data_IF_713034577704
#
_entry.id   IF_713034577704
#
_cell.length_a   1.000
_cell.length_b   1.000
_cell.length_c   1.000
_cell.angle_alpha   90.00
_cell.angle_beta   90.00
_cell.angle_gamma   90.00
#
_symmetry.space_group_name_H-M   'P 1'
#
loop_
_entity.id
_entity.type
_entity.pdbx_description
1 polymer ?
#
# COMPACT_ATOMS: atom_id res chain seq x y z
N UNK A 1 14.66 -13.60 -3.15
CA UNK A 1 14.21 -12.22 -3.42
C UNK A 1 15.25 -11.76 -2.78
N UNK A 2 16.35 -10.83 -3.48
CA UNK A 2 17.33 -10.19 -2.48
C UNK A 2 17.50 -8.70 -2.67
N UNK A 3 16.68 -7.82 -3.79
CA UNK A 3 16.55 -6.22 -3.79
C UNK A 3 15.20 -6.22 -3.89
N UNK A 4 15.51 -4.49 -3.86
CA UNK A 4 14.20 -3.55 -4.15
C UNK A 4 14.74 -2.39 -5.29
N UNK A 5 13.72 -2.82 -6.26
CA UNK A 5 13.75 -2.12 -7.61
C UNK A 5 12.62 -1.31 -8.05
N UNK A 6 12.37 -0.12 -9.23
CA UNK A 6 11.46 0.31 -9.75
C UNK A 6 11.35 1.83 -8.53
N UNK A 7 12.41 2.62 -8.75
CA UNK A 7 12.55 3.78 -8.26
C UNK A 7 11.67 4.97 -8.84
N UNK A 8 11.29 4.61 -9.94
CA UNK A 8 10.71 5.84 -10.63
C UNK A 8 10.03 7.14 -10.20
N UNK A 9 9.30 6.75 -8.96
CA UNK A 9 8.50 7.69 -8.52
C UNK A 9 8.92 7.66 -7.06
N UNK A 10 10.19 7.64 -6.61
CA UNK A 10 10.93 8.10 -5.31
C UNK A 10 10.33 9.82 -5.37
N UNK A 11 10.21 9.90 -4.22
CA UNK A 11 10.19 11.54 -3.92
C UNK A 11 10.61 11.73 -2.67
N UNK A 12 10.77 13.23 -2.23
CA UNK A 12 11.28 13.88 -0.71
C UNK A 12 9.32 14.01 -0.61
N UNK A 13 8.91 12.97 0.24
CA UNK A 13 7.78 13.16 0.35
C UNK A 13 7.11 12.78 1.94
N UNK A 14 5.64 12.74 2.33
CA UNK A 14 5.33 12.19 3.60
C UNK A 14 5.79 10.75 3.21
N UNK A 15 6.19 10.35 4.78
CA UNK A 15 7.07 9.29 5.15
C UNK A 15 6.08 7.62 5.19
N UNK A 16 4.57 7.91 4.99
CA UNK A 16 3.73 7.54 5.11
C UNK A 16 3.34 6.64 3.74
N UNK A 17 4.13 7.20 2.72
CA UNK A 17 3.86 6.61 1.39
C UNK A 17 4.28 5.09 1.57
N UNK A 18 5.54 5.04 1.83
CA UNK A 18 6.60 3.85 1.99
C UNK A 18 5.94 2.75 2.70
N UNK A 19 4.99 3.00 3.50
CA UNK A 19 4.02 2.12 4.35
C UNK A 19 2.84 1.55 3.74
N UNK A 20 2.21 2.40 2.55
CA UNK A 20 0.64 2.38 1.92
C UNK A 20 1.09 1.14 1.44
N UNK A 21 2.08 0.57 0.41
CA UNK A 21 2.51 -1.03 -0.21
C UNK A 21 2.50 -1.81 0.82
N UNK A 22 2.69 -1.72 1.85
CA UNK A 22 2.52 -3.00 2.88
C UNK A 22 1.19 -3.41 3.04
N UNK A 23 0.31 -1.98 3.78
CA UNK A 23 -0.96 -2.18 3.54
C UNK A 23 -1.78 -2.56 2.60
N UNK A 24 -1.32 -2.46 1.26
CA UNK A 24 -2.12 -2.69 -0.36
C UNK A 24 -2.02 -4.11 -0.25
N UNK A 25 -0.45 -4.96 -0.09
CA UNK A 25 -0.52 -6.06 -0.48
C UNK A 25 -0.69 -7.16 0.61
N UNK A 26 -0.36 -6.63 1.96
CA UNK A 26 -0.35 -7.68 3.09
C UNK A 26 -1.36 -7.08 4.18
N UNK A 27 -1.92 -5.93 4.20
CA UNK A 27 -2.80 -5.61 5.31
C UNK A 27 -2.38 -5.63 6.52
N UNK A 28 -2.99 -5.42 7.36
CA UNK A 28 -2.18 -5.21 8.80
C UNK A 28 -1.58 -5.66 9.32
N UNK A 29 -1.58 -6.98 9.43
CA UNK A 29 -0.50 -8.29 9.88
C UNK A 29 0.49 -7.87 9.65
N UNK A 30 0.91 -7.88 8.13
CA UNK A 30 1.89 -7.79 7.72
C UNK A 30 2.74 -6.35 7.82
N UNK A 31 1.95 -5.36 7.79
CA UNK A 31 2.63 -3.89 8.43
C UNK A 31 2.95 -4.43 10.29
N UNK A 32 2.06 -5.11 10.98
CA UNK A 32 2.48 -4.82 12.49
C UNK A 32 3.82 -6.25 12.12
N UNK A 33 4.34 -7.18 11.55
CA UNK A 33 5.26 -7.73 11.37
C UNK A 33 6.64 -6.99 10.66
N UNK A 34 5.87 -6.11 9.66
CA UNK A 34 7.51 -5.63 9.20
C UNK A 34 8.31 -3.89 10.88
N UNK A 35 7.12 -3.96 11.49
CA UNK A 35 7.20 -2.65 12.29
C UNK A 35 7.59 -3.26 13.48
N UNK A 36 7.58 -4.96 13.89
CA UNK A 36 8.19 -5.49 15.16
C UNK A 36 9.66 -5.02 14.78
N UNK A 37 10.32 -5.20 13.18
CA UNK A 37 11.87 -5.11 13.55
C UNK A 37 11.96 -4.43 12.74
N UNK A 38 11.31 -2.54 12.67
CA UNK A 38 11.64 -1.42 11.94
C UNK A 38 11.94 -0.50 13.67
N UNK A 39 12.82 -0.52 13.24
CA UNK A 39 13.59 0.91 14.54
C UNK A 39 12.91 1.77 14.24
N UNK A 40 12.15 2.62 13.28
CA UNK A 40 11.61 3.49 13.44
C UNK A 40 10.91 3.95 14.08
N UNK A 41 10.34 5.24 14.58
CA UNK A 41 8.94 4.96 15.32
C UNK A 41 7.90 5.35 14.47
N UNK A 42 6.80 4.73 14.13
CA UNK A 42 5.63 5.51 13.28
C UNK A 42 4.41 5.47 14.31
N UNK A 43 3.65 6.56 14.55
CA UNK A 43 2.47 6.18 15.18
C UNK A 43 1.41 6.03 14.70
N UNK A 44 0.28 5.76 15.26
CA UNK A 44 -1.29 5.70 14.77
C UNK A 44 -1.73 6.30 13.47
N UNK A 45 -0.99 7.78 13.94
CA UNK A 45 -1.85 8.50 12.44
C UNK A 45 -1.03 8.15 11.95
N UNK A 46 0.31 8.29 11.28
CA UNK A 46 0.91 7.59 10.23
C UNK A 46 0.81 6.96 9.86
N UNK A 47 0.20 5.67 10.81
CA UNK A 47 -0.22 4.21 10.17
C UNK A 47 -1.86 4.36 9.60
N UNK A 48 -3.26 5.33 9.96
CA UNK A 48 -3.81 5.53 9.58
C UNK A 48 -3.88 6.23 7.94
N UNK A 49 -2.84 7.26 7.83
CA UNK A 49 -2.34 7.66 6.72
C UNK A 49 -1.91 7.07 5.85
N UNK A 50 -0.81 5.70 5.94
CA UNK A 50 -0.77 4.66 5.04
C UNK A 50 -1.64 3.93 4.52
N UNK A 51 -3.05 3.48 5.38
CA UNK A 51 -3.63 2.91 4.95
C UNK A 51 -5.03 3.21 4.26
N UNK A 52 -4.62 4.58 4.46
CA UNK A 52 -5.81 5.57 3.49
C UNK A 52 -5.18 5.62 2.07
N UNK A 53 -3.97 5.98 2.00
CA UNK A 53 -2.43 6.22 0.69
C UNK A 53 -2.98 4.56 0.19
N UNK A 54 -2.73 3.41 0.81
CA UNK A 54 -3.15 2.07 0.46
C UNK A 54 -4.75 1.80 -0.27
N UNK A 55 -5.68 2.52 0.64
CA UNK A 55 -7.17 2.42 -0.13
C UNK A 55 -7.44 2.71 -1.29
N UNK A 56 -6.53 4.48 -1.51
CA UNK A 56 -6.24 4.97 -2.61
C UNK A 56 -5.50 4.61 -3.87
N UNK A 57 -4.74 3.77 -3.44
CA UNK A 57 -4.05 3.07 -4.69
C UNK A 57 -4.74 1.87 -5.06
N UNK A 58 -5.24 1.25 -4.25
CA UNK A 58 -6.57 0.38 -3.96
C UNK A 58 -7.79 0.75 -5.66
N UNK A 59 -8.29 2.17 -5.57
CA UNK A 59 -9.06 2.58 -6.18
C UNK A 59 -8.90 2.93 -7.57
N UNK A 60 -7.17 3.44 -7.31
CA UNK A 60 -6.61 3.46 -8.57
C UNK A 60 -6.38 2.38 -9.52
N UNK A 61 -5.86 0.73 -8.64
CA UNK A 61 -5.75 -0.10 -9.54
C UNK A 61 -7.38 -0.27 -10.25
N UNK A 62 -8.48 -0.45 -9.29
CA UNK A 62 -9.56 -0.67 -10.05
C UNK A 62 -9.37 0.35 -11.44
N UNK A 63 -10.02 1.70 -11.13
CA UNK A 63 -9.58 2.45 -12.29
C UNK A 63 -9.59 2.32 -13.31
N UNK A 64 -7.83 1.60 -13.31
CA UNK A 64 -6.82 1.31 -14.60
C UNK A 64 -7.06 -0.01 -14.90
N UNK A 65 -7.92 -0.68 -14.35
CA UNK A 65 -8.85 -2.21 -14.78
C UNK A 65 -9.64 -1.94 -15.38
N UNK A 66 -10.74 -1.24 -15.16
CA UNK A 66 -11.60 -0.67 -16.04
C UNK A 66 -11.23 0.03 -17.20
N UNK A 67 -10.34 1.11 -17.48
CA UNK A 67 -9.60 1.95 -18.33
C UNK A 67 -9.24 0.87 -19.46
N UNK A 68 -8.15 -0.12 -19.23
CA UNK A 68 -7.47 -0.92 -19.57
C UNK A 68 -7.75 -2.26 -20.40
N UNK A 69 -9.16 -2.36 -19.75
CA UNK A 69 -9.78 -3.75 -19.82
C UNK A 69 -8.74 -4.84 -19.26
N UNK A 70 -8.21 -4.59 -18.07
CA UNK A 70 -7.55 -5.70 -17.51
C UNK A 70 -7.74 -6.05 -16.37
N UNK A 71 -8.63 -6.77 -16.18
CA UNK A 71 -9.28 -7.36 -15.14
C UNK A 71 -8.62 -8.01 -13.82
N UNK A 72 -7.10 -8.25 -13.53
CA UNK A 72 -6.44 -8.89 -12.96
C UNK A 72 -5.93 -7.42 -11.89
N UNK A 73 -5.79 -6.30 -12.58
CA UNK A 73 -5.77 -4.92 -11.12
C UNK A 73 -7.27 -4.49 -10.98
N UNK A 74 -8.69 -5.36 -11.40
CA UNK A 74 -9.84 -4.97 -10.84
C UNK A 74 -9.64 -5.49 -9.71
N UNK A 75 -9.11 -6.85 -9.69
CA UNK A 75 -8.88 -7.97 -8.88
C UNK A 75 -8.59 -7.37 -7.61
N UNK A 76 -7.07 -6.97 -8.04
CA UNK A 76 -5.86 -6.78 -7.16
C UNK A 76 -6.15 -5.52 -6.82
N UNK A 77 -6.72 -4.27 -7.09
CA UNK A 77 -7.59 -3.27 -6.29
C UNK A 77 -8.38 -3.71 -5.10
N UNK A 78 -9.63 -4.28 -5.60
CA UNK A 78 -10.67 -4.93 -4.34
C UNK A 78 -10.07 -5.71 -3.44
N UNK A 79 -9.05 -6.23 -3.68
CA UNK A 79 -8.44 -6.89 -2.61
C UNK A 79 -7.97 -6.26 -1.68
N UNK A 80 -6.90 -5.15 -2.38
CA UNK A 80 -6.21 -4.18 -1.49
C UNK A 80 -7.66 -3.50 -0.73
N UNK A 81 -7.99 -3.15 -1.27
CA UNK A 81 -9.40 -2.02 -0.21
C UNK A 81 -10.01 -2.86 0.97
N UNK A 82 -9.97 -4.48 0.34
CA UNK A 82 -10.74 -5.12 1.49
C UNK A 82 -9.50 -5.25 2.84
N UNK A 83 -8.27 -5.78 2.10
CA UNK A 83 -7.10 -5.45 3.42
C UNK A 83 -7.31 -4.01 3.83
N UNK A 84 -7.53 -2.83 3.32
CA UNK A 84 -7.61 -1.41 4.26
C UNK A 84 -8.48 -0.75 4.59
N UNK A 85 -9.73 -1.74 4.78
CA UNK A 85 -11.28 -1.46 5.34
C UNK A 85 -11.59 -2.43 6.45
N UNK A 86 -10.90 -2.98 6.35
CA UNK A 86 -10.76 -4.82 7.25
C UNK A 86 -10.27 -4.69 8.26
#
# INVERSE_FOLDING_TARGET
MTGIIDWSEIALSDRSVDLAALFHWGGRPFVDAVLSTYDGSVDETALRRAQFLAACKGVGDVTFGLETGRHEYIVAGIRALTLCIG
#
